data_IF_916025289247
#
_entry.id   IF_916025289247
#
_cell.length_a   1.000
_cell.length_b   1.000
_cell.length_c   1.000
_cell.angle_alpha   90.00
_cell.angle_beta   90.00
_cell.angle_gamma   90.00
#
_symmetry.space_group_name_H-M   'P 1'
#
loop_
_entity.id
_entity.type
_entity.pdbx_description
1 polymer ?
#
# COMPACT_ATOMS: atom_id res chain seq x y z
N UNK A 1 -24.95 -35.95 20.52
CA UNK A 1 -23.25 -35.90 20.93
C UNK A 1 -22.38 -34.71 20.45
N UNK A 2 -21.77 -34.57 21.28
CA UNK A 2 -20.87 -33.06 20.99
C UNK A 2 -19.20 -33.87 20.23
N UNK A 3 -18.67 -33.59 19.30
CA UNK A 3 -17.05 -34.12 18.48
C UNK A 3 -16.02 -33.15 19.51
N UNK A 4 -15.34 -33.82 20.05
CA UNK A 4 -13.95 -33.51 20.23
C UNK A 4 -12.44 -33.75 19.36
N UNK A 5 -12.22 -32.37 18.51
CA UNK A 5 -11.23 -32.02 18.33
C UNK A 5 -9.57 -32.63 17.96
N UNK A 6 -9.06 -33.26 17.22
CA UNK A 6 -7.56 -33.32 17.34
C UNK A 6 -7.13 -31.65 17.19
N UNK A 7 -5.88 -30.64 17.90
CA UNK A 7 -5.39 -29.86 17.72
C UNK A 7 -5.05 -29.32 16.35
N UNK A 8 -5.57 -28.48 16.32
CA UNK A 8 -5.59 -27.21 14.81
C UNK A 8 -6.59 -27.90 14.22
N UNK A 9 -8.05 -28.39 15.10
CA UNK A 9 -9.20 -28.60 13.93
C UNK A 9 -10.40 -27.65 15.15
N UNK A 10 -11.35 -27.74 14.11
CA UNK A 10 -12.68 -27.20 14.66
C UNK A 10 -13.74 -26.85 13.98
N UNK A 11 -14.87 -26.61 14.81
CA UNK A 11 -16.42 -26.58 14.08
C UNK A 11 -17.36 -28.21 14.46
N UNK A 12 -18.34 -28.11 14.32
CA UNK A 12 -19.58 -28.67 15.03
C UNK A 12 -18.99 -30.47 14.85
N UNK A 13 -17.82 -30.47 13.54
CA UNK A 13 -17.98 -32.22 12.99
C UNK A 13 -16.27 -31.91 13.09
N UNK A 14 -15.77 -31.03 13.77
CA UNK A 14 -14.03 -31.61 13.31
C UNK A 14 -13.85 -30.29 11.72
N UNK A 15 -14.69 -30.17 11.54
CA UNK A 15 -14.55 -29.98 9.75
C UNK A 15 -13.81 -28.76 9.50
N UNK A 16 -13.29 -27.81 9.61
CA UNK A 16 -12.18 -27.12 9.87
C UNK A 16 -10.88 -26.79 10.79
N UNK A 17 -10.14 -26.64 9.76
CA UNK A 17 -8.87 -26.38 10.63
C UNK A 17 -8.23 -24.74 11.58
N UNK A 18 -8.36 -24.77 12.53
CA UNK A 18 -8.39 -23.47 13.53
C UNK A 18 -7.72 -22.60 13.15
N UNK A 19 -8.01 -21.31 12.96
CA UNK A 19 -7.05 -20.39 12.40
C UNK A 19 -5.57 -20.31 13.10
N UNK A 20 -4.92 -19.91 12.35
CA UNK A 20 -3.23 -19.99 13.12
C UNK A 20 -2.92 -18.69 14.26
N UNK A 21 -2.14 -18.89 15.10
CA UNK A 21 -2.23 -17.80 16.25
C UNK A 21 -2.11 -18.94 17.77
N UNK A 22 -0.97 -18.37 18.55
CA UNK A 22 -0.65 -19.26 19.82
C UNK A 22 -1.62 -19.34 20.74
N UNK A 23 -2.06 -18.48 21.27
CA UNK A 23 -2.93 -17.78 22.26
C UNK A 23 -4.30 -17.29 21.75
N UNK A 24 -4.37 -17.09 20.86
CA UNK A 24 -5.75 -16.50 20.25
C UNK A 24 -5.66 -16.58 18.73
N UNK A 25 -6.87 -16.71 17.65
CA UNK A 25 -6.96 -16.94 16.30
C UNK A 25 -6.10 -15.34 15.58
N UNK A 26 -5.50 -15.34 15.06
CA UNK A 26 -5.14 -14.64 14.15
C UNK A 26 -4.21 -13.40 14.92
N UNK A 27 -3.68 -13.65 16.43
CA UNK A 27 -2.77 -13.29 17.88
C UNK A 27 -3.40 -12.11 17.88
N UNK A 28 -4.62 -11.72 17.74
CA UNK A 28 -5.79 -10.72 18.00
C UNK A 28 -5.49 -9.28 17.70
N UNK A 29 -5.04 -9.68 16.08
CA UNK A 29 -4.22 -8.56 15.32
C UNK A 29 -4.84 -8.75 13.50
N UNK A 30 -6.07 -9.31 13.66
CA UNK A 30 -6.36 -10.05 12.58
C UNK A 30 -7.93 -10.68 12.40
N UNK A 31 -8.47 -10.90 11.10
CA UNK A 31 -9.35 -11.50 11.17
C UNK A 31 -9.53 -12.97 10.37
N UNK A 32 -10.33 -13.74 11.23
CA UNK A 32 -9.88 -15.44 10.71
C UNK A 32 -10.57 -15.38 9.79
N UNK A 33 -10.07 -15.83 8.70
CA UNK A 33 -11.64 -16.13 7.16
C UNK A 33 -11.27 -17.42 6.66
N UNK A 34 -11.94 -18.17 5.91
CA UNK A 34 -11.81 -19.01 4.87
C UNK A 34 -10.92 -19.05 4.17
N UNK A 35 -10.38 -20.14 3.20
CA UNK A 35 -9.75 -20.14 1.89
C UNK A 35 -10.38 -18.95 1.28
N UNK A 36 -11.52 -19.19 0.65
CA UNK A 36 -12.80 -18.38 -0.17
C UNK A 36 -12.92 -17.22 -0.38
N UNK A 37 -13.30 -16.76 1.77
CA UNK A 37 -12.94 -15.01 1.87
C UNK A 37 -11.83 -14.26 1.30
N UNK A 38 -10.39 -15.32 1.83
CA UNK A 38 -9.52 -14.64 1.40
C UNK A 38 -8.70 -14.36 0.53
N UNK A 39 -9.52 -15.06 -0.73
CA UNK A 39 -9.69 -15.04 -2.37
C UNK A 39 -10.03 -13.70 -2.66
N UNK A 40 -10.91 -13.78 -1.94
CA UNK A 40 -12.15 -12.48 -2.23
C UNK A 40 -11.00 -11.37 -2.02
N UNK A 41 -10.40 -11.07 -0.94
CA UNK A 41 -9.38 -10.16 -0.73
C UNK A 41 -8.27 -9.97 -1.46
N UNK A 42 -8.23 -11.17 -2.04
CA UNK A 42 -6.82 -11.17 -3.22
C UNK A 42 -6.35 -9.94 -3.80
N UNK A 43 -5.55 -9.00 -3.43
CA UNK A 43 -4.98 -7.85 -4.34
C UNK A 43 -3.58 -8.13 -4.87
N UNK A 44 -3.44 -7.60 -5.88
CA UNK A 44 -1.98 -7.20 -6.53
C UNK A 44 -1.90 -6.13 -6.29
N UNK A 45 -0.42 -5.10 -6.02
CA UNK A 45 -0.57 -4.18 -5.84
C UNK A 45 -1.15 -3.01 -5.46
N UNK A 46 -2.70 -3.25 -4.37
CA UNK A 46 -3.33 -2.55 -3.77
C UNK A 46 -4.42 -3.10 -4.19
N UNK A 47 -4.93 -3.48 -5.66
CA UNK A 47 -6.04 -3.45 -6.24
C UNK A 47 -6.65 -4.83 -6.53
N UNK A 48 -8.26 -4.89 -5.79
CA UNK A 48 -8.28 -6.07 -5.77
C UNK A 48 -8.76 -7.17 -7.31
N UNK A 49 -8.17 -8.19 -7.21
CA UNK A 49 -8.32 -8.75 -8.52
C UNK A 49 -9.96 -9.53 -8.83
N UNK A 50 -10.53 -9.45 -8.02
CA UNK A 50 -11.79 -10.41 -8.07
C UNK A 50 -11.39 -12.25 -7.85
N UNK A 51 -10.18 -12.70 -7.61
CA UNK A 51 -10.06 -13.87 -7.90
C UNK A 51 -11.18 -14.61 -6.54
N UNK A 52 -11.56 -15.57 -6.88
CA UNK A 52 -12.70 -16.54 -6.27
C UNK A 52 -12.04 -18.13 -6.16
N UNK A 53 -11.98 -18.79 -4.82
CA UNK A 53 -11.69 -20.13 -4.21
C UNK A 53 -13.14 -20.31 -4.21
N UNK A 54 -13.09 -22.14 -4.96
CA UNK A 54 -14.36 -22.42 -4.22
C UNK A 54 -16.05 -22.13 -5.04
N UNK A 55 -16.04 -21.35 -5.64
CA UNK A 55 -17.29 -20.32 -6.10
C UNK A 55 -17.94 -21.83 -7.14
N UNK A 56 -17.46 -22.18 -7.72
CA UNK A 56 -17.62 -23.19 -8.70
C UNK A 56 -18.17 -24.30 -7.88
N UNK A 57 -19.81 -24.78 -7.93
CA UNK A 57 -20.34 -25.77 -7.28
C UNK A 57 -19.56 -27.64 -7.67
N UNK A 58 -19.07 -28.31 -6.20
CA UNK A 58 -18.49 -29.29 -6.38
C UNK A 58 -17.03 -29.68 -7.50
N UNK A 59 -16.46 -28.55 -7.28
CA UNK A 59 -15.26 -28.60 -8.24
C UNK A 59 -14.06 -29.11 -7.13
N UNK A 60 -13.27 -30.02 -7.81
CA UNK A 60 -12.30 -30.84 -7.18
C UNK A 60 -11.29 -30.44 -6.95
N UNK A 61 -10.72 -29.38 -7.63
CA UNK A 61 -9.39 -28.56 -6.86
C UNK A 61 -9.36 -27.71 -5.79
N UNK A 62 -10.67 -27.42 -5.63
CA UNK A 62 -11.52 -26.53 -4.23
C UNK A 62 -12.27 -26.91 -3.28
N UNK A 63 -11.85 -28.18 -2.75
CA UNK A 63 -12.64 -28.85 -2.03
C UNK A 63 -12.56 -28.37 -0.64
N UNK A 64 -11.63 -27.80 -0.36
CA UNK A 64 -10.82 -26.89 0.91
C UNK A 64 -11.79 -25.81 0.80
N UNK A 65 -12.19 -24.87 0.49
CA UNK A 65 -12.13 -23.56 0.30
C UNK A 65 -12.62 -23.25 1.69
N UNK A 66 -13.91 -23.36 1.81
CA UNK A 66 -14.38 -23.62 3.32
C UNK A 66 -13.80 -24.50 4.93
N UNK A 67 -12.81 -25.26 4.76
CA UNK A 67 -12.01 -26.37 5.39
C UNK A 67 -10.92 -25.70 5.91
N UNK A 68 -10.19 -24.99 5.14
CA UNK A 68 -8.99 -24.02 5.11
C UNK A 68 -9.18 -22.77 5.45
N UNK A 69 -8.40 -22.63 6.49
CA UNK A 69 -8.89 -21.13 7.32
C UNK A 69 -7.44 -20.10 7.49
N UNK A 70 -7.24 -19.45 7.51
CA UNK A 70 -6.18 -18.24 7.22
C UNK A 70 -6.52 -16.75 7.98
N UNK A 71 -5.57 -15.67 8.29
CA UNK A 71 -5.69 -14.76 8.77
C UNK A 71 -5.23 -13.26 7.59
N UNK A 72 -6.57 -12.63 7.64
CA UNK A 72 -6.04 -11.43 6.79
C UNK A 72 -5.80 -10.21 8.27
N UNK A 73 -5.37 -9.98 7.99
CA UNK A 73 -4.00 -9.09 9.07
C UNK A 73 -4.27 -7.28 9.30
N UNK A 74 -4.77 -6.91 10.64
CA UNK A 74 -4.85 -5.43 10.36
C UNK A 74 -3.52 -4.64 10.17
N UNK A 75 -4.03 -3.72 9.86
CA UNK A 75 -3.05 -2.50 9.69
C UNK A 75 -1.58 -2.60 10.06
N UNK A 76 -0.47 -2.56 9.50
CA UNK A 76 0.32 -2.47 10.63
C UNK A 76 1.00 -3.92 10.94
N UNK A 77 0.38 -5.34 10.50
CA UNK A 77 0.53 -6.66 11.04
C UNK A 77 0.88 -7.23 9.90
N UNK A 78 1.33 -8.49 10.39
CA UNK A 78 1.73 -9.47 9.23
C UNK A 78 2.39 -10.79 9.65
N UNK A 79 3.01 -11.64 8.51
CA UNK A 79 2.88 -12.88 8.94
C UNK A 79 1.77 -13.97 8.81
N UNK A 80 1.73 -15.10 9.25
CA UNK A 80 0.88 -15.94 8.71
C UNK A 80 -0.25 -16.55 9.77
N UNK A 81 0.04 -15.77 11.25
CA UNK A 81 -0.93 -15.83 12.64
C UNK A 81 -1.09 -14.25 12.31
N UNK A 82 -0.05 -13.14 11.73
CA UNK A 82 -0.62 -11.35 11.79
C UNK A 82 0.33 -10.92 13.27
N UNK A 83 1.26 -11.82 13.88
CA UNK A 83 2.30 -12.01 15.25
C UNK A 83 3.22 -11.34 14.76
N UNK A 84 3.50 -10.43 13.78
CA UNK A 84 4.33 -9.70 13.54
C UNK A 84 3.93 -8.35 12.98
N UNK A 85 5.09 -7.54 13.70
CA UNK A 85 4.97 -5.87 12.89
C UNK A 85 5.59 -5.67 11.51
N UNK A 86 4.63 -4.93 10.82
CA UNK A 86 5.11 -4.47 9.60
C UNK A 86 6.23 -3.59 9.61
N UNK A 87 7.19 -3.43 9.06
CA UNK A 87 8.67 -2.76 9.14
C UNK A 87 8.09 -1.23 7.85
N UNK A 88 9.17 -0.25 7.75
CA UNK A 88 8.86 0.57 6.72
C UNK A 88 9.25 -0.20 5.88
N UNK A 89 8.78 0.34 4.53
CA UNK A 89 9.08 -0.21 2.90
C UNK A 89 9.85 1.47 2.59
N UNK A 90 10.54 0.87 1.51
CA UNK A 90 11.22 2.16 0.79
C UNK A 90 12.07 2.23 -0.40
N UNK A 91 13.07 2.88 -1.01
CA UNK A 91 13.80 2.76 -1.90
C UNK A 91 15.32 2.44 -1.53
N UNK A 92 15.99 1.20 -2.12
CA UNK A 92 17.45 0.81 -1.81
C UNK A 92 18.04 2.36 -2.53
N UNK A 93 18.46 2.87 -1.65
CA UNK A 93 19.52 4.08 -1.98
C UNK A 93 20.62 4.14 -2.99
N UNK A 94 21.25 2.36 -2.90
CA UNK A 94 22.19 1.96 -3.95
C UNK A 94 21.99 1.28 -5.14
N UNK A 95 20.43 1.39 -5.67
CA UNK A 95 20.24 1.15 -7.23
C UNK A 95 20.47 2.40 -7.84
N UNK A 96 20.51 2.02 -9.21
CA UNK A 96 20.87 3.35 -10.03
C UNK A 96 19.91 2.90 -10.90
N UNK A 97 20.11 4.39 -11.32
CA UNK A 97 18.96 5.11 -12.89
C UNK A 97 17.45 4.18 -12.51
N UNK A 98 16.87 4.68 -11.60
CA UNK A 98 15.71 4.16 -10.40
C UNK A 98 14.50 5.46 -11.08
N UNK A 99 13.36 5.21 -11.11
CA UNK A 99 12.91 6.36 -11.38
C UNK A 99 11.50 6.40 -10.18
N UNK A 100 10.61 7.66 -9.88
CA UNK A 100 9.09 7.66 -9.37
C UNK A 100 8.71 7.31 -10.08
N UNK A 101 7.70 6.74 -9.65
CA UNK A 101 5.92 6.99 -10.88
C UNK A 101 5.55 8.32 -10.80
N UNK A 102 4.87 8.72 -11.88
CA UNK A 102 4.41 10.23 -12.04
C UNK A 102 3.46 9.80 -13.14
N UNK A 103 2.18 9.96 -12.68
CA UNK A 103 1.03 10.71 -13.63
C UNK A 103 0.39 11.74 -13.27
N UNK A 104 0.00 12.54 -15.07
CA UNK A 104 -0.79 13.65 -14.80
C UNK A 104 -2.14 13.38 -15.04
N UNK A 105 -2.53 14.09 -14.69
CA UNK A 105 -4.19 14.88 -14.52
C UNK A 105 -4.73 16.04 -15.31
N UNK A 106 -4.90 15.51 -16.49
CA UNK A 106 -5.52 17.24 -17.19
C UNK A 106 -6.93 17.51 -16.91
N UNK A 107 -7.51 18.49 -16.34
CA UNK A 107 -8.62 18.95 -16.20
C UNK A 107 -9.12 20.53 -16.90
N UNK A 108 -10.09 20.08 -17.22
CA UNK A 108 -11.26 21.21 -17.89
C UNK A 108 -12.45 21.43 -17.18
N UNK A 109 -12.64 22.42 -16.93
CA UNK A 109 -13.77 23.54 -16.00
C UNK A 109 -14.04 24.49 -15.24
N UNK A 110 -15.16 25.11 -15.11
CA UNK A 110 -15.21 26.34 -13.94
C UNK A 110 -15.85 26.59 -13.03
N UNK A 111 -16.75 24.99 -13.16
CA UNK A 111 -17.04 24.38 -11.80
C UNK A 111 -17.46 23.03 -11.61
N UNK A 112 -17.84 22.28 -10.66
CA UNK A 112 -18.16 20.80 -10.54
C UNK A 112 -16.97 20.24 -9.75
N UNK A 113 -16.89 19.35 -8.90
CA UNK A 113 -16.13 18.42 -9.05
C UNK A 113 -15.58 17.00 -9.14
N UNK A 114 -14.44 16.32 -8.54
CA UNK A 114 -14.19 15.07 -8.70
C UNK A 114 -13.58 14.63 -7.54
N UNK A 115 -13.56 13.00 -8.04
CA UNK A 115 -12.93 12.42 -6.69
C UNK A 115 -11.79 11.28 -7.54
N UNK A 116 -10.78 11.32 -6.36
CA UNK A 116 -10.02 10.49 -7.23
C UNK A 116 -9.68 9.24 -6.04
N UNK A 117 -9.67 7.76 -6.72
CA UNK A 117 -9.62 6.75 -6.16
C UNK A 117 -7.87 6.01 -6.93
N UNK A 118 -7.56 5.69 -5.79
CA UNK A 118 -6.06 4.99 -5.37
C UNK A 118 -6.34 3.63 -4.44
N UNK A 119 -5.74 2.26 -5.20
CA UNK A 119 -6.10 1.14 -4.17
C UNK A 119 -7.52 0.94 -3.88
N UNK A 120 -8.56 1.20 -4.12
CA UNK A 120 -10.34 1.65 -3.98
C UNK A 120 -10.39 2.20 -2.64
N UNK A 121 -9.38 3.41 -2.22
CA UNK A 121 -9.23 4.11 -1.45
C UNK A 121 -9.96 5.35 -2.32
N UNK A 122 -11.05 6.35 -2.24
CA UNK A 122 -11.58 7.46 -2.77
C UNK A 122 -10.90 8.44 -1.92
N UNK A 123 -11.00 9.76 -2.12
CA UNK A 123 -10.23 11.13 -1.66
C UNK A 123 -11.92 11.65 -1.43
N UNK A 124 -12.20 12.59 -0.21
CA UNK A 124 -13.09 13.45 -0.36
C UNK A 124 -13.23 13.79 -1.52
N UNK A 125 -14.23 14.96 -1.87
CA UNK A 125 -14.79 15.83 -2.87
C UNK A 125 -13.94 16.75 -3.33
N UNK A 126 -13.12 16.48 -4.47
CA UNK A 126 -12.35 17.67 -4.68
C UNK A 126 -13.19 18.76 -5.63
N UNK A 127 -13.16 19.57 -5.07
CA UNK A 127 -13.33 21.17 -6.28
C UNK A 127 -12.42 21.33 -7.30
N UNK A 128 -13.17 21.44 -8.17
CA UNK A 128 -12.41 22.79 -9.64
C UNK A 128 -11.23 23.32 -9.15
N UNK A 129 -11.78 24.33 -7.98
CA UNK A 129 -11.06 25.60 -7.84
C UNK A 129 -9.75 24.84 -6.68
N UNK A 130 -9.49 23.63 -6.30
CA UNK A 130 -8.40 23.24 -5.51
C UNK A 130 -6.66 23.53 -6.15
N UNK A 131 -6.23 23.87 -5.33
CA UNK A 131 -4.70 23.93 -5.80
C UNK A 131 -3.75 22.31 -5.45
N UNK A 132 -2.36 22.83 -5.95
CA UNK A 132 -1.82 21.66 -5.87
C UNK A 132 -1.14 21.04 -4.86
N UNK A 133 -1.13 21.97 -3.54
CA UNK A 133 -1.00 21.89 -2.22
C UNK A 133 -2.48 21.43 -1.53
N UNK A 134 -3.79 21.30 -1.82
CA UNK A 134 -5.29 20.56 -1.74
C UNK A 134 -5.19 19.30 -2.15
N UNK A 135 -4.84 19.23 -3.39
CA UNK A 135 -4.29 17.92 -4.29
C UNK A 135 -3.23 16.54 -3.16
N UNK A 136 -2.50 17.38 -2.83
CA UNK A 136 -1.76 16.70 -1.90
C UNK A 136 -1.91 16.44 -0.60
N UNK A 137 -3.07 17.25 -0.25
CA UNK A 137 -3.33 16.96 0.94
C UNK A 137 -4.60 15.71 1.31
N UNK A 138 -5.58 15.68 0.20
CA UNK A 138 -6.61 14.66 -0.04
C UNK A 138 -5.44 13.47 -0.34
N UNK A 139 -4.63 13.03 -1.15
CA UNK A 139 -4.14 11.93 -1.66
C UNK A 139 -3.46 11.46 -0.10
N UNK A 140 -2.40 12.33 0.54
CA UNK A 140 -1.95 11.54 1.52
C UNK A 140 -2.68 11.52 3.06
N UNK A 141 -4.01 11.46 2.80
CA UNK A 141 -5.36 11.23 3.73
C UNK A 141 -5.57 9.94 3.31
N UNK A 142 -5.69 9.12 2.11
CA UNK A 142 -5.37 7.91 1.60
C UNK A 142 -4.16 7.17 2.56
N UNK A 143 -4.81 5.97 3.23
CA UNK A 143 -3.71 5.14 4.08
C UNK A 143 -3.01 4.68 3.02
N UNK A 144 -3.10 4.12 1.94
CA UNK A 144 -1.95 3.72 0.90
C UNK A 144 -0.71 4.73 0.14
N UNK A 145 -1.29 5.80 0.88
CA UNK A 145 -0.20 7.18 0.42
C UNK A 145 0.31 7.62 1.47
N UNK A 146 1.67 7.68 1.54
CA UNK A 146 1.92 8.55 2.49
C UNK A 146 3.24 9.42 2.37
N UNK A 147 3.19 9.75 0.99
CA UNK A 147 4.11 10.99 0.06
C UNK A 147 3.67 11.37 -0.60
N UNK A 148 3.48 12.42 -1.30
CA UNK A 148 3.42 12.54 -2.64
C UNK A 148 4.13 14.27 -3.06
N UNK A 149 4.13 14.42 -4.38
CA UNK A 149 4.90 15.60 -4.49
C UNK A 149 3.95 15.98 -6.21
N UNK A 150 2.61 16.84 -5.89
CA UNK A 150 1.97 17.40 -6.80
C UNK A 150 2.61 18.71 -7.42
N UNK A 151 2.44 19.07 -8.65
CA UNK A 151 3.30 20.38 -9.06
C UNK A 151 1.91 20.71 -10.20
N UNK A 152 1.40 22.19 -10.66
CA UNK A 152 1.17 22.61 -11.44
C UNK A 152 1.37 24.13 -11.54
N UNK A 153 1.54 24.10 -12.67
CA UNK A 153 1.43 25.46 -13.73
C UNK A 153 0.42 26.82 -13.13
N UNK A 154 -0.60 26.28 -13.11
CA UNK A 154 -1.58 27.00 -12.45
C UNK A 154 -1.98 26.94 -10.99
N UNK A 155 -2.25 28.04 -10.47
CA UNK A 155 -2.90 28.17 -9.47
C UNK A 155 -4.45 27.16 -9.45
N UNK A 156 -5.25 26.75 -9.79
CA UNK A 156 -6.12 25.93 -9.67
C UNK A 156 -5.99 24.46 -10.53
N UNK A 157 -6.50 23.40 -10.30
CA UNK A 157 -5.89 22.55 -10.60
C UNK A 157 -7.20 22.14 -12.06
N UNK A 158 -8.09 23.02 -12.29
CA UNK A 158 -9.08 23.01 -13.25
C UNK A 158 -9.45 24.10 -14.21
N UNK A 159 -8.94 24.63 -15.15
CA UNK A 159 -9.06 26.02 -15.76
C UNK A 159 -10.34 25.98 -17.11
N UNK A 160 -10.52 26.85 -17.52
CA UNK A 160 -11.30 26.83 -18.66
C UNK A 160 -10.54 26.30 -20.05
N UNK A 161 -9.30 26.93 -19.96
CA UNK A 161 -8.50 26.24 -20.72
C UNK A 161 -7.95 25.02 -20.92
N UNK A 162 -8.47 24.04 -19.70
CA UNK A 162 -7.72 23.15 -19.09
C UNK A 162 -6.27 23.29 -18.39
N UNK A 163 -6.00 22.44 -17.50
CA UNK A 163 -4.72 22.30 -16.63
C UNK A 163 -4.52 21.25 -16.68
N UNK A 164 -2.95 21.02 -16.70
CA UNK A 164 -2.41 19.70 -16.21
C UNK A 164 -2.16 19.47 -14.79
N UNK A 165 -1.54 19.10 -14.10
CA UNK A 165 -1.00 18.65 -12.87
C UNK A 165 -0.29 17.32 -12.72
N UNK A 166 0.91 17.55 -12.11
CA UNK A 166 1.46 15.96 -12.35
C UNK A 166 1.69 15.40 -10.86
N UNK A 167 1.19 14.35 -10.38
CA UNK A 167 1.31 13.72 -8.98
C UNK A 167 3.00 12.70 -9.22
N UNK A 168 3.54 13.04 -8.31
CA UNK A 168 4.89 12.07 -8.30
C UNK A 168 4.69 11.87 -7.35
N UNK A 169 4.45 10.27 -7.03
CA UNK A 169 4.71 9.11 -5.97
C UNK A 169 6.31 9.27 -5.29
N UNK A 170 6.33 9.77 -3.70
CA UNK A 170 7.43 9.75 -3.04
C UNK A 170 7.68 8.04 -2.75
N UNK A 171 6.05 7.68 -1.94
CA UNK A 171 6.05 6.95 -0.82
C UNK A 171 4.60 6.97 -0.94
N UNK A 172 3.80 5.45 -1.36
CA UNK A 172 4.86 4.14 -1.78
C UNK A 172 6.00 4.44 -3.18
N UNK A 173 6.46 3.45 -3.24
CA UNK A 173 7.71 3.64 -4.62
C UNK A 173 6.65 2.13 -5.23
N UNK A 174 7.60 2.08 -6.21
CA UNK A 174 7.33 1.34 -7.57
C UNK A 174 6.43 1.86 -8.40
N UNK A 175 6.16 0.05 -9.75
CA UNK A 175 5.36 1.07 -10.54
C UNK A 175 4.03 0.80 -9.50
N UNK A 176 3.03 1.78 -9.84
CA UNK A 176 1.94 1.84 -9.01
C UNK A 176 0.57 1.87 -10.15
N UNK A 177 -0.54 1.11 -9.95
CA UNK A 177 -1.76 1.48 -10.54
C UNK A 177 -1.93 2.92 -10.88
N UNK A 178 -3.11 3.11 -11.80
CA UNK A 178 -3.05 4.77 -12.10
C UNK A 178 -4.23 4.86 -11.20
N UNK A 179 -4.21 5.86 -10.89
CA UNK A 179 -5.14 6.87 -10.17
C UNK A 179 -6.77 6.94 -10.98
N UNK A 180 -7.32 6.47 -10.77
CA UNK A 180 -8.94 6.69 -11.38
C UNK A 180 -9.76 8.24 -10.95
N UNK A 181 -10.11 8.32 -12.00
CA UNK A 181 -11.46 9.81 -11.88
C UNK A 181 -12.80 9.32 -11.89
N UNK A 182 -13.20 10.17 -10.75
CA UNK A 182 -14.90 10.66 -10.92
C UNK A 182 -15.18 11.57 -11.30
N UNK A 183 -15.66 12.12 -12.72
CA UNK A 183 -16.05 13.31 -12.53
C UNK A 183 -17.20 13.68 -12.17
N UNK A 184 -17.73 14.78 -11.83
CA UNK A 184 -18.57 15.17 -10.92
C UNK A 184 -19.06 16.48 -11.23
N UNK A 185 -18.86 16.67 -12.70
CA UNK A 185 -19.84 17.84 -13.76
C UNK A 185 -18.57 18.98 -13.73
N UNK A 186 -17.38 18.48 -13.86
CA UNK A 186 -16.44 18.97 -15.21
C UNK A 186 -16.93 19.00 -16.34
N UNK A 187 -16.10 19.56 -17.08
CA UNK A 187 -16.60 19.58 -19.07
C UNK A 187 -15.38 18.36 -19.34
N UNK A 188 -14.19 18.17 -18.88
CA UNK A 188 -13.35 16.75 -18.50
C UNK A 188 -12.30 16.74 -17.99
N UNK A 189 -11.94 15.55 -17.60
CA UNK A 189 -10.91 15.36 -16.80
C UNK A 189 -10.35 13.74 -17.04
N UNK A 190 -8.87 13.71 -17.22
CA UNK A 190 -8.62 12.67 -18.30
C UNK A 190 -6.82 12.51 -17.17
N UNK A 191 -6.65 11.29 -17.17
CA UNK A 191 -5.29 10.59 -16.66
C UNK A 191 -4.28 9.82 -17.37
N UNK A 192 -3.14 10.26 -17.33
CA UNK A 192 -1.95 9.46 -17.95
C UNK A 192 -0.91 9.31 -16.98
N UNK A 193 -0.49 8.64 -17.28
CA UNK A 193 0.98 7.69 -16.02
C UNK A 193 2.06 7.81 -17.43
N UNK A 194 2.77 9.26 -17.00
CA UNK A 194 3.77 9.50 -18.17
C UNK A 194 5.11 9.11 -17.73
N UNK A 195 5.61 8.55 -16.38
CA UNK A 195 6.73 8.14 -15.90
C UNK A 195 6.34 6.71 -14.92
N UNK A 196 6.57 5.39 -15.09
CA UNK A 196 6.36 4.19 -14.53
C UNK A 196 7.46 4.84 -13.59
N UNK A 197 7.00 3.80 -12.23
CA UNK A 197 8.04 3.50 -11.14
C UNK A 197 8.75 2.75 -11.41
N UNK A 198 9.98 2.58 -11.12
CA UNK A 198 11.14 1.68 -11.02
C UNK A 198 11.81 1.53 -9.77
N UNK A 199 11.51 2.37 -8.64
CA UNK A 199 12.09 2.24 -7.53
C UNK A 199 11.76 0.97 -6.55
N UNK A 200 12.61 0.18 -5.45
CA UNK A 200 11.63 -0.62 -4.91
C UNK A 200 10.70 -0.66 -3.75
N UNK A 201 9.84 -1.09 -3.62
CA UNK A 201 9.14 -0.94 -2.33
C UNK A 201 9.80 -2.00 -1.82
N UNK A 202 10.70 -1.80 -0.82
CA UNK A 202 11.31 -3.29 -0.21
C UNK A 202 11.11 -2.58 1.20
N UNK A 203 11.02 -4.18 2.16
CA UNK A 203 11.17 -4.06 3.66
C UNK A 203 12.54 -3.31 4.45
N UNK A 204 12.68 -2.53 4.69
CA UNK A 204 13.95 -1.20 5.66
C UNK A 204 14.99 -1.17 4.22
N UNK A 205 14.54 -1.21 2.76
CA UNK A 205 14.81 -0.61 1.80
C UNK A 205 16.08 -1.19 1.10
N UNK A 206 15.38 -2.75 1.65
CA UNK A 206 16.46 -3.86 1.72
C UNK A 206 18.41 -3.72 2.09
N UNK A 207 18.25 -2.25 3.30
CA UNK A 207 19.41 -2.03 3.58
C UNK A 207 19.50 -2.03 5.48
N UNK A 208 18.16 -2.68 6.06
CA UNK A 208 18.65 -3.00 7.16
C UNK A 208 17.66 -4.72 6.90
N UNK A 209 17.77 -5.06 8.28
CA UNK A 209 16.64 -5.73 9.04
C UNK A 209 15.94 -5.37 9.98
N UNK A 210 14.45 -5.91 9.47
CA UNK A 210 12.91 -5.72 10.21
C UNK A 210 12.84 -6.82 11.77
N UNK A 211 12.85 -5.51 12.89
CA UNK A 211 12.60 -6.34 14.07
C UNK A 211 10.98 -6.51 14.32
N UNK A 212 10.38 -6.97 13.73
CA UNK A 212 8.92 -7.96 13.52
C UNK A 212 8.36 -7.74 15.21
N UNK A 213 9.19 -7.36 16.14
CA UNK A 213 8.64 -7.39 17.36
C UNK A 213 8.37 -6.03 17.96
N UNK A 214 8.87 -5.04 17.42
CA UNK A 214 9.03 -3.54 16.95
C UNK A 214 8.46 -2.99 15.81
N UNK A 215 8.38 -3.63 14.64
CA UNK A 215 8.31 -2.76 13.71
C UNK A 215 9.19 -1.98 13.30
N UNK A 216 10.63 -1.91 13.47
CA UNK A 216 11.57 -0.65 13.48
C UNK A 216 12.25 -1.46 12.65
N UNK A 217 12.93 -0.92 11.73
CA UNK A 217 14.17 -1.28 11.16
C UNK A 217 15.78 -0.90 11.48
N UNK A 218 16.49 -2.31 11.58
CA UNK A 218 17.94 -1.97 12.19
C UNK A 218 18.67 -2.27 10.96
N UNK A 219 19.39 -1.18 10.58
CA UNK A 219 19.70 -0.57 9.45
C UNK A 219 21.16 -1.45 9.38
N UNK A 220 21.86 -1.82 8.47
CA UNK A 220 22.96 -2.07 8.25
C UNK A 220 24.31 -0.69 8.41
N UNK A 221 25.74 -1.17 8.21
CA UNK A 221 26.83 -0.07 8.51
C UNK A 221 26.42 0.97 7.26
N UNK A 222 26.93 2.24 7.70
CA UNK A 222 26.63 3.38 6.89
C UNK A 222 24.73 3.88 5.97
N UNK A 223 24.28 3.23 6.57
CA UNK A 223 22.77 2.84 6.39
C UNK A 223 22.04 3.90 7.28
N UNK A 224 21.08 4.59 7.17
CA UNK A 224 20.15 5.59 8.22
C UNK A 224 18.60 5.59 7.45
N UNK A 225 17.99 6.59 7.96
CA UNK A 225 16.09 6.35 8.20
C UNK A 225 16.29 7.76 6.57
N UNK A 226 15.88 7.74 5.62
CA UNK A 226 15.42 8.20 5.35
C UNK A 226 13.93 9.22 5.59
N UNK A 227 13.49 10.63 4.54
CA UNK A 227 12.42 11.33 3.79
C UNK A 227 11.47 10.30 2.70
N UNK A 228 12.33 9.23 2.07
CA UNK A 228 11.55 8.55 1.33
C UNK A 228 12.29 9.18 -0.18
N UNK A 229 12.92 10.05 -0.21
CA UNK A 229 13.73 10.29 -1.63
C UNK A 229 15.11 10.24 -1.18
N UNK A 230 15.39 9.20 -0.76
CA UNK A 230 17.39 9.15 -0.95
C UNK A 230 17.77 10.29 0.36
N UNK A 231 16.87 11.26 1.07
CA UNK A 231 17.97 11.99 1.83
C UNK A 231 17.55 12.22 3.18
N UNK A 232 17.97 12.65 4.60
CA UNK A 232 17.54 12.07 5.42
C UNK A 232 16.34 12.44 6.35
N UNK A 233 15.79 11.80 6.89
CA UNK A 233 14.31 11.86 7.51
C UNK A 233 14.11 11.15 8.73
N UNK A 234 13.00 10.84 9.14
CA UNK A 234 12.39 10.25 10.01
C UNK A 234 11.80 9.16 10.08
N UNK A 235 11.84 8.37 8.37
CA UNK A 235 10.83 6.90 8.16
C UNK A 235 11.35 5.33 8.81
N UNK A 236 12.54 6.03 9.44
CA UNK A 236 12.90 4.56 9.72
C UNK A 236 13.45 3.95 8.85
N UNK A 237 13.33 3.97 7.66
CA UNK A 237 13.19 2.61 6.39
C UNK A 237 14.70 2.27 6.40
N UNK A 238 16.01 2.81 6.66
CA UNK A 238 17.13 2.30 5.85
C UNK A 238 17.58 3.35 4.72
N UNK A 239 16.47 4.00 4.02
CA UNK A 239 17.15 4.41 2.71
C UNK A 239 17.67 5.69 2.63
N UNK A 240 18.35 5.81 3.39
CA UNK A 240 19.16 6.96 3.24
C UNK A 240 21.28 6.22 3.50
N UNK A 241 22.36 7.33 3.08
CA UNK A 241 23.47 6.62 2.79
C UNK A 241 23.92 7.85 4.05
N UNK A 242 24.03 7.37 5.10
CA UNK A 242 24.94 8.32 5.90
C UNK A 242 26.31 9.07 5.30
N UNK A 243 26.56 10.17 5.63
CA UNK A 243 27.81 10.41 5.09
C UNK A 243 29.08 9.57 6.49
N UNK A 244 30.43 9.22 5.20
CA UNK A 244 31.29 8.66 5.82
C UNK A 244 31.75 10.10 6.72
N UNK A 245 31.62 9.53 7.64
CA UNK A 245 32.37 9.86 8.84
C UNK A 245 33.95 9.48 8.64
N UNK A 246 34.87 10.25 8.11
CA UNK A 246 36.22 9.99 8.10
C UNK A 246 36.40 10.25 9.75
N UNK A 247 36.36 8.61 10.28
CA UNK A 247 37.24 9.11 11.47
C UNK A 247 38.65 9.46 11.79
N UNK A 248 39.01 11.13 12.05
CA UNK A 248 40.40 10.61 11.48
C UNK A 248 40.96 9.84 12.59
N UNK A 249 41.84 9.38 12.41
CA UNK A 249 43.02 8.17 12.85
C UNK A 249 43.78 9.26 13.23
N UNK A 250 43.30 9.53 14.44
CA UNK A 250 44.64 9.84 15.65
C UNK A 250 45.07 9.42 16.08
#
# INVERSE_FOLDING_TARGET
GQCRCTTNFEGAACERMSCPGVDAPCSDQGTCLTMAALAELGNENGVLQGYTYGNTPNHPATWDFDKIQGCDCDTGYTGYDCSRRVCPFGDDPLTLNQANEVQAITCTGTSGSFFLTFREQITEEISYASTADDIKSYLEALSSIDLVQVESDNTLVCTESGNTFTIEFWVPTSNLPDIEVTNNGLDSITIETTQDGSKEWAECSNRGICDFTTGSCVCFDGMGSSNGMADVGDRGDCGFILPFLIEDEV
#
